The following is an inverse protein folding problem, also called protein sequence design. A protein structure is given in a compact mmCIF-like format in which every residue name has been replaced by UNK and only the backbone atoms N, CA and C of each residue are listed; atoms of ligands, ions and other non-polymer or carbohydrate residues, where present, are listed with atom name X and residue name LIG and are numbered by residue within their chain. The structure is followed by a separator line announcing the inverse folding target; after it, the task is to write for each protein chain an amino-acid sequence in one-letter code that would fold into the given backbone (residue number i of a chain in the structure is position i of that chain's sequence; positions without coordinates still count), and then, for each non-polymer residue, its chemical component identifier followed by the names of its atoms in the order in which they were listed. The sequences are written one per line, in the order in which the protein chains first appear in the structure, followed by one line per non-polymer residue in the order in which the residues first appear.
data_IF_912284771850
#
_entry.id   IF_912284771850
#
_cell.length_a   1.000
_cell.length_b   1.000
_cell.length_c   1.000
_cell.angle_alpha   90.00
_cell.angle_beta   90.00
_cell.angle_gamma   90.00
#
_symmetry.space_group_name_H-M   'P 1'
#
loop_
_entity.id
_entity.type
_entity.pdbx_description
1 polymer ?
#
# COMPACT_ATOMS: atom_id res chain seq x y z
N UNK A 1 -5.55 -11.99 24.88
CA UNK A 1 -6.78 -10.70 24.88
C UNK A 1 -6.22 -10.23 23.01
N UNK A 2 -6.76 -10.82 22.24
CA UNK A 2 -6.71 -11.00 20.67
C UNK A 2 -7.02 -9.88 20.08
N UNK A 3 -6.22 -9.24 19.73
CA UNK A 3 -6.13 -7.92 18.49
C UNK A 3 -6.30 -8.96 16.89
N UNK A 4 -7.24 -8.29 16.51
CA UNK A 4 -7.83 -8.55 15.42
C UNK A 4 -6.55 -8.05 14.41
N UNK A 5 -5.73 -9.16 13.49
CA UNK A 5 -4.89 -9.07 12.04
C UNK A 5 -5.48 -8.07 11.15
N UNK A 6 -5.29 -6.55 10.57
CA UNK A 6 -5.36 -6.25 9.45
C UNK A 6 -5.15 -6.73 8.12
N UNK A 7 -3.53 -6.74 8.29
CA UNK A 7 -2.43 -7.23 7.48
C UNK A 7 -1.30 -7.38 7.56
N UNK A 8 -0.46 -8.67 7.00
CA UNK A 8 0.84 -8.64 6.74
C UNK A 8 1.38 -8.09 5.88
N UNK A 9 3.13 -8.03 6.18
CA UNK A 9 4.03 -7.47 4.79
C UNK A 9 5.44 -8.49 5.15
N UNK A 10 5.35 -9.47 4.29
CA UNK A 10 5.95 -10.58 4.49
C UNK A 10 7.60 -10.11 3.87
N UNK A 11 7.86 -9.37 3.20
CA UNK A 11 9.17 -8.71 2.87
C UNK A 11 9.13 -7.40 3.19
N UNK A 12 8.98 -6.75 4.05
CA UNK A 12 8.81 -5.25 4.62
C UNK A 12 7.91 -4.50 3.64
N UNK A 13 8.10 -3.15 3.73
CA UNK A 13 7.23 -2.46 2.62
C UNK A 13 7.62 -3.11 0.90
N UNK A 14 8.59 -3.94 0.52
CA UNK A 14 9.23 -4.41 -0.99
C UNK A 14 7.73 -5.17 -1.66
N UNK A 15 7.50 -6.23 -0.06
CA UNK A 15 6.52 -7.42 -0.50
C UNK A 15 4.77 -6.35 -0.84
N UNK A 16 4.78 -5.54 -0.52
CA UNK A 16 3.20 -4.61 -0.01
C UNK A 16 2.51 -5.22 1.19
N UNK A 17 1.13 -5.45 1.38
CA UNK A 17 0.42 -5.31 2.19
C UNK A 17 -0.49 -6.78 1.72
N UNK A 18 -0.57 -7.68 2.81
CA UNK A 18 -1.91 -8.62 2.41
C UNK A 18 -2.77 -8.56 3.57
N UNK A 19 -3.89 -8.75 3.06
CA UNK A 19 -5.05 -8.44 4.58
C UNK A 19 -4.96 -9.58 4.87
N UNK A 20 -5.89 -9.17 6.54
CA UNK A 20 -5.89 -10.73 7.23
C UNK A 20 -6.86 -12.30 6.24
N UNK A 21 -7.83 -11.05 5.50
CA UNK A 21 -8.68 -12.15 4.54
C UNK A 21 -8.43 -11.94 3.20
N UNK A 22 -8.19 -12.69 2.40
CA UNK A 22 -7.80 -12.51 0.84
C UNK A 22 -9.05 -13.27 0.06
N UNK A 23 -9.80 -12.14 -0.98
CA UNK A 23 -10.88 -12.86 -1.28
C UNK A 23 -10.34 -13.07 -2.48
N UNK A 24 -11.21 -14.20 -3.48
CA UNK A 24 -10.22 -14.63 -4.78
C UNK A 24 -10.57 -13.39 -5.78
N UNK A 25 -11.50 -12.38 -5.58
CA UNK A 25 -11.73 -11.63 -6.40
C UNK A 25 -9.91 -10.41 -6.74
N UNK A 26 -9.70 -10.64 -5.86
CA UNK A 26 -8.41 -10.07 -5.87
C UNK A 26 -7.35 -10.39 -5.67
N UNK A 27 -7.26 -12.00 -5.82
CA UNK A 27 -6.00 -12.93 -6.41
C UNK A 27 -5.99 -13.62 -8.13
N UNK A 28 -4.70 -13.64 -8.14
CA UNK A 28 -4.30 -14.34 -9.25
C UNK A 28 -5.05 -15.64 -9.77
N UNK A 29 -5.71 -16.08 -10.42
CA UNK A 29 -6.11 -17.23 -10.94
C UNK A 29 -5.75 -18.65 -10.50
N UNK A 30 -4.52 -18.57 -10.74
CA UNK A 30 -3.12 -19.32 -10.16
C UNK A 30 -3.71 -19.71 -8.80
N UNK A 31 -3.52 -18.70 -7.86
CA UNK A 31 -3.33 -19.07 -6.42
C UNK A 31 -5.46 -19.48 -6.21
N UNK A 32 -5.86 -18.81 -6.69
CA UNK A 32 -6.94 -19.65 -6.21
C UNK A 32 -7.92 -21.49 -6.18
N UNK A 33 -6.88 -21.25 -7.65
CA UNK A 33 -6.96 -22.77 -8.01
C UNK A 33 -6.41 -23.38 -7.47
N UNK A 34 -4.60 -23.28 -6.95
CA UNK A 34 -4.20 -24.08 -6.40
C UNK A 34 -4.13 -24.38 -4.42
N UNK A 35 -4.45 -23.10 -4.34
CA UNK A 35 -4.12 -22.46 -3.01
C UNK A 35 -6.17 -22.79 -2.09
N UNK A 36 -7.11 -22.37 -2.69
CA UNK A 36 -8.13 -21.73 -2.04
C UNK A 36 -9.36 -22.83 -2.16
N UNK A 37 -9.28 -23.99 -2.79
CA UNK A 37 -9.58 -25.08 -2.96
C UNK A 37 -11.38 -25.19 -2.88
N UNK A 38 -12.02 -23.79 -3.95
CA UNK A 38 -13.05 -23.79 -4.32
C UNK A 38 -14.18 -22.88 -3.36
N UNK A 39 -13.07 -22.05 -2.03
CA UNK A 39 -13.33 -21.46 -1.04
C UNK A 39 -13.45 -19.90 -2.08
N UNK A 40 -14.15 -18.63 -1.68
CA UNK A 40 -14.24 -17.08 -1.47
C UNK A 40 -13.43 -16.50 -0.86
N UNK A 41 -12.95 -16.99 0.30
CA UNK A 41 -11.85 -16.34 1.12
C UNK A 41 -11.14 -17.01 1.59
N UNK A 42 -9.65 -16.89 1.87
CA UNK A 42 -8.72 -17.33 1.94
C UNK A 42 -7.92 -16.60 3.58
N UNK A 43 -7.90 -17.35 5.13
CA UNK A 43 -7.38 -16.79 6.14
C UNK A 43 -5.61 -16.94 6.01
N UNK A 44 -4.88 -15.65 5.79
CA UNK A 44 -3.65 -15.54 6.26
C UNK A 44 -2.55 -16.10 7.04
N UNK A 45 -3.42 -16.57 8.15
CA UNK A 45 -2.75 -17.10 8.99
C UNK A 45 -2.33 -18.99 8.66
N UNK A 46 -3.24 -18.98 7.54
CA UNK A 46 -3.35 -20.64 7.05
C UNK A 46 -2.41 -20.47 5.61
N UNK A 47 -1.79 -19.25 5.30
CA UNK A 47 -0.74 -18.67 4.27
C UNK A 47 0.52 -19.38 4.72
N UNK A 48 1.06 -20.26 3.94
CA UNK A 48 2.65 -21.26 4.05
C UNK A 48 3.33 -19.86 3.54
N UNK A 49 4.50 -19.41 4.87
CA UNK A 49 5.34 -18.67 4.52
C UNK A 49 6.83 -19.40 3.38
N UNK A 50 6.49 -18.93 2.29
CA UNK A 50 7.71 -19.82 1.56
C UNK A 50 7.35 -18.72 0.28
N UNK A 51 9.01 -18.46 -0.79
CA UNK A 51 8.47 -18.05 -1.85
C UNK A 51 7.53 -18.04 -3.17
N UNK A 52 7.76 -19.81 -3.14
CA UNK A 52 6.33 -19.71 -4.25
C UNK A 52 4.87 -19.61 -3.95
N UNK A 53 4.30 -20.11 -2.64
CA UNK A 53 3.28 -19.49 -2.28
C UNK A 53 2.90 -17.81 -2.13
N UNK A 54 3.88 -17.62 -1.69
CA UNK A 54 3.80 -15.57 -1.62
C UNK A 54 4.08 -15.02 -2.82
N UNK A 55 4.64 -15.30 -4.24
CA UNK A 55 4.44 -14.83 -5.32
C UNK A 55 3.53 -15.34 -6.05
N UNK A 56 2.80 -16.40 -5.79
CA UNK A 56 1.15 -17.12 -6.24
C UNK A 56 0.04 -15.65 -5.58
N UNK A 57 0.40 -15.41 -4.74
CA UNK A 57 -0.26 -14.31 -4.00
C UNK A 57 0.06 -13.10 -4.32
N UNK A 58 1.35 -12.69 -5.26
CA UNK A 58 1.26 -11.37 -6.23
C UNK A 58 2.10 -10.82 -4.77
N UNK A 59 2.72 -11.32 -3.68
CA UNK A 59 3.71 -10.70 -2.76
C UNK A 59 5.35 -11.02 -3.17
N UNK A 60 5.80 -11.59 -1.74
CA UNK A 60 7.27 -11.71 -2.36
C UNK A 60 7.52 -12.15 -0.42
N UNK A 61 8.80 -12.86 -0.20
CA UNK A 61 9.22 -13.34 1.43
C UNK A 61 10.42 -12.47 1.26
N UNK A 62 10.81 -12.01 2.27
CA UNK A 62 12.16 -11.15 2.55
C UNK A 62 12.49 -11.14 3.62
N UNK A 63 13.52 -9.97 4.23
CA UNK A 63 14.21 -9.98 5.04
C UNK A 63 13.32 -9.74 6.39
N UNK A 64 12.83 -8.96 6.37
CA UNK A 64 11.20 -8.22 7.13
C UNK A 64 9.86 -8.81 7.32
N UNK A 65 9.57 -9.19 8.42
CA UNK A 65 7.86 -9.14 8.67
C UNK A 65 7.25 -8.51 9.52
N UNK A 66 6.31 -7.83 8.88
CA UNK A 66 5.39 -6.87 9.46
C UNK A 66 3.88 -7.32 9.45
N UNK A 67 3.81 -6.97 11.05
CA UNK A 67 2.69 -7.22 10.91
C UNK A 67 1.10 -6.04 11.28
N UNK A 68 0.40 -5.60 10.53
CA UNK A 68 -0.77 -4.73 11.50
C UNK A 68 -1.90 -5.09 11.76
N UNK A 69 -2.03 -4.35 13.18
CA UNK A 69 -3.42 -4.43 13.83
C UNK A 69 -4.54 -3.91 12.94
N UNK A 70 -5.46 -4.15 13.97
CA UNK A 70 -6.94 -3.49 13.24
C UNK A 70 -7.36 -2.00 12.82
N UNK A 71 -6.71 -1.69 13.86
CA UNK A 71 -6.79 -0.13 13.90
C UNK A 71 -5.76 0.81 13.00
N UNK A 72 -5.06 0.31 12.65
CA UNK A 72 -3.77 0.75 11.42
C UNK A 72 -4.62 1.41 9.97
N UNK A 73 -4.31 2.61 9.71
CA UNK A 73 -4.65 3.09 8.44
C UNK A 73 -3.67 2.21 6.94
N UNK A 74 -3.74 1.85 6.40
CA UNK A 74 -3.18 0.84 5.28
C UNK A 74 -2.90 1.70 4.87
N UNK A 75 -3.78 2.91 3.95
CA UNK A 75 -3.41 3.78 2.73
C UNK A 75 -2.69 4.88 3.18
N UNK A 76 -2.37 5.30 4.94
CA UNK A 76 -1.41 6.39 5.40
C UNK A 76 -0.19 4.90 5.25
N UNK A 77 -0.17 3.94 5.73
CA UNK A 77 1.37 3.01 6.04
C UNK A 77 1.50 3.05 4.85
N UNK A 78 0.83 2.60 3.52
CA UNK A 78 1.29 2.52 2.31
C UNK A 78 2.55 4.13 1.50
N UNK A 79 1.32 5.02 2.00
CA UNK A 79 2.13 6.61 1.38
C UNK A 79 3.45 6.61 2.64
N UNK A 80 3.58 6.01 3.76
CA UNK A 80 4.73 6.07 4.84
C UNK A 80 5.85 5.13 4.34
N UNK A 81 5.89 4.20 3.83
CA UNK A 81 6.48 2.90 3.27
C UNK A 81 6.75 3.43 1.69
N UNK A 82 5.74 4.25 0.97
CA UNK A 82 6.73 4.93 -0.36
C UNK A 82 7.41 6.07 -0.28
N UNK A 83 7.13 7.00 0.82
CA UNK A 83 7.44 7.87 1.19
C UNK A 83 9.18 8.00 1.58
N UNK A 84 9.44 6.91 2.36
CA UNK A 84 11.01 5.66 2.52
C UNK A 84 11.79 5.72 1.15
N UNK A 85 10.43 4.74 -0.15
CA UNK A 85 11.78 4.65 -1.05
C UNK A 85 11.81 5.55 -1.98
N UNK A 86 10.89 6.93 -1.72
CA UNK A 86 11.58 8.29 -2.54
C UNK A 86 12.80 8.36 -1.97
N UNK A 87 12.91 8.57 -0.61
CA UNK A 87 13.88 8.92 0.00
C UNK A 87 15.14 8.65 -0.02
N UNK A 88 15.12 7.16 0.22
CA UNK A 88 16.08 6.52 0.10
C UNK A 88 16.41 5.85 -1.59
N UNK A 89 15.54 7.00 -2.62
CA UNK A 89 16.36 6.32 -3.60
C UNK A 89 17.30 7.34 -4.25
N UNK A 90 18.76 6.26 -4.84
CA UNK A 90 19.84 6.81 -5.50
C UNK A 90 19.80 7.68 -6.69
N UNK A 91 18.59 7.97 -6.79
CA UNK A 91 18.14 9.12 -8.20
C UNK A 91 18.92 8.97 -9.42
N UNK A 92 19.47 7.54 -9.73
CA UNK A 92 20.19 6.95 -11.26
C UNK A 92 19.11 6.91 -11.95
N UNK A 93 17.89 6.00 -12.17
CA UNK A 93 17.06 6.29 -12.66
C UNK A 93 15.64 6.75 -12.49
N UNK A 94 15.32 8.01 -13.71
CA UNK A 94 14.28 8.40 -13.76
C UNK A 94 12.86 7.78 -13.78
N UNK A 95 12.41 6.78 -13.41
CA UNK A 95 11.32 6.07 -12.96
C UNK A 95 10.92 5.82 -12.01
N UNK A 96 12.30 5.22 -11.63
CA UNK A 96 12.81 5.37 -9.70
C UNK A 96 12.37 6.69 -8.97
N UNK A 97 13.14 7.48 -9.67
CA UNK A 97 13.62 9.01 -9.16
C UNK A 97 11.96 9.79 -8.91
N UNK A 98 11.49 9.74 -9.93
CA UNK A 98 10.35 10.90 -10.42
C UNK A 98 9.06 10.10 -10.07
N UNK A 99 9.10 8.82 -10.18
CA UNK A 99 8.06 7.92 -10.23
C UNK A 99 7.18 7.84 -8.55
N UNK A 100 8.23 7.91 -7.98
CA UNK A 100 8.70 7.42 -6.29
C UNK A 100 7.48 8.70 -5.89
N UNK A 101 8.59 10.09 -6.07
CA UNK A 101 8.10 11.64 -5.83
C UNK A 101 6.40 11.13 -6.27
N UNK A 102 6.23 11.20 -7.70
CA UNK A 102 5.25 10.91 -8.02
C UNK A 102 3.85 10.24 -7.13
N UNK A 103 4.24 9.07 -7.32
CA UNK A 103 3.41 8.31 -5.89
C UNK A 103 2.80 8.74 -4.42
N UNK A 104 3.86 9.64 -4.33
CA UNK A 104 4.29 9.75 -2.92
C UNK A 104 3.09 11.28 -2.73
N UNK A 105 3.26 12.32 -3.79
CA UNK A 105 2.32 13.21 -4.31
C UNK A 105 0.88 13.45 -4.36
N UNK A 106 0.83 11.88 -5.40
CA UNK A 106 -0.55 11.68 -5.52
C UNK A 106 -0.97 10.94 -4.07
N UNK A 107 -0.82 10.54 -3.42
CA UNK A 107 -1.18 9.97 -2.39
C UNK A 107 -1.13 10.56 -1.13
N UNK A 108 -0.75 11.49 -1.10
CA UNK A 108 -0.52 12.64 -0.36
C UNK A 108 -1.73 13.66 -0.09
N UNK A 109 -2.32 13.85 -1.37
CA UNK A 109 -3.11 14.60 -1.60
C UNK A 109 -4.72 14.01 -1.70
N UNK A 110 -4.60 12.40 -2.27
CA UNK A 110 -5.19 11.57 -1.55
C UNK A 110 -6.27 11.32 -0.04
N UNK A 111 -5.15 11.80 1.03
CA UNK A 111 -4.94 11.82 2.14
C UNK A 111 -5.65 12.81 2.69
N UNK A 112 -4.90 14.08 2.29
CA UNK A 112 -5.50 15.46 2.31
C UNK A 112 -6.76 15.97 2.74
N UNK A 113 -7.48 15.27 1.59
CA UNK A 113 -8.88 15.57 1.31
C UNK A 113 -9.40 17.06 0.69
N UNK A 114 -8.12 17.99 0.01
CA UNK A 114 -8.47 19.16 -1.06
C UNK A 114 -8.90 18.63 -2.44
N UNK A 115 -9.84 18.84 -2.52
CA UNK A 115 -11.07 18.89 -3.40
C UNK A 115 -9.92 18.92 -4.91
N UNK A 116 -9.21 20.21 -5.20
CA UNK A 116 -8.37 20.38 -6.20
C UNK A 116 -7.44 19.87 -6.19
N UNK A 117 -6.30 19.18 -5.62
CA UNK A 117 -5.26 18.20 -5.63
C UNK A 117 -5.88 17.30 -5.87
N UNK A 118 -7.03 16.39 -5.26
CA UNK A 118 -7.02 14.90 -6.15
C UNK A 118 -8.30 14.72 -7.19
N UNK A 119 -8.79 15.64 -7.58
CA UNK A 119 -9.45 16.02 -9.11
C UNK A 119 -8.29 15.39 -10.20
N UNK A 120 -7.27 15.66 -9.76
CA UNK A 120 -5.89 15.23 -10.83
C UNK A 120 -5.63 13.64 -10.42
N UNK A 121 -5.68 12.72 -9.46
CA UNK A 121 -5.27 11.72 -9.12
C UNK A 121 -6.58 10.50 -9.30
N UNK A 122 -5.80 9.85 -10.31
CA UNK A 122 -6.64 8.86 -11.27
C UNK A 122 -5.97 7.54 -10.94
N UNK A 123 -6.50 6.46 -9.75
CA UNK A 123 -6.32 4.76 -9.59
C UNK A 123 -5.64 4.67 -11.10
N UNK A 124 -6.31 4.39 -12.34
CA UNK A 124 -5.56 4.14 -13.38
C UNK A 124 -4.32 4.87 -13.76
N UNK A 125 -4.20 6.06 -13.61
CA UNK A 125 -2.48 6.79 -13.87
C UNK A 125 -2.25 6.09 -12.62
N UNK A 126 -2.01 5.94 -11.62
CA UNK A 126 -1.19 5.57 -9.86
C UNK A 126 -0.92 3.91 -11.18
N UNK A 127 -1.83 2.89 -10.82
CA UNK A 127 -1.14 1.83 -11.45
C UNK A 127 -0.10 1.55 -12.75
N UNK A 128 -0.41 2.75 -13.99
CA UNK A 128 0.16 2.20 -15.33
C UNK A 128 1.71 2.92 -14.64
N UNK A 129 1.60 4.15 -13.67
CA UNK A 129 2.53 4.59 -13.33
C UNK A 129 3.95 3.13 -12.72
N UNK A 130 3.28 2.74 -11.71
CA UNK A 130 3.29 1.66 -10.77
C UNK A 130 3.69 0.62 -11.79
N UNK A 131 3.69 0.10 -13.00
CA UNK A 131 3.64 -0.59 -13.93
C UNK A 131 5.09 -0.40 -14.56
N UNK A 132 5.16 1.28 -14.90
CA UNK A 132 6.35 1.87 -15.36
C UNK A 132 7.77 1.54 -14.79
N UNK A 133 7.31 1.72 -13.34
CA UNK A 133 8.39 1.67 -12.22
C UNK A 133 8.93 0.48 -12.23
N UNK A 134 7.98 -0.68 -12.39
CA UNK A 134 8.51 -2.04 -12.03
C UNK A 134 9.34 -2.52 -13.38
N UNK A 135 8.65 -2.09 -14.60
CA UNK A 135 9.53 -2.42 -15.97
C UNK A 135 10.47 -1.53 -16.02
N UNK A 136 11.24 -0.47 -15.33
CA UNK A 136 12.02 0.12 -16.22
C UNK A 136 13.00 0.83 -15.07
N UNK A 137 12.58 0.30 -13.79
CA UNK A 137 14.17 0.58 -12.89
C UNK A 137 15.08 -0.15 -12.91
N UNK A 138 16.11 0.59 -12.55
CA UNK A 138 17.46 -0.21 -12.95
C UNK A 138 17.83 -1.38 -11.77
N UNK A 139 17.02 -1.22 -10.20
CA UNK A 139 17.45 -1.52 -9.70
C UNK A 139 15.69 -2.05 -8.56
N UNK A 140 16.59 -3.33 -7.58
CA UNK A 140 15.24 -3.77 -7.05
C UNK A 140 14.22 -3.02 -6.15
N UNK A 141 15.40 -1.50 -5.49
CA UNK A 141 14.40 -0.56 -4.65
C UNK A 141 13.14 -0.01 -5.79
N UNK A 142 13.93 0.94 -6.94
CA UNK A 142 12.30 1.05 -7.80
C UNK A 142 11.81 0.37 -8.35
N UNK A 143 11.91 -1.50 -8.52
CA UNK A 143 11.19 -2.12 -9.27
C UNK A 143 9.80 -2.51 -8.24
N UNK A 144 10.23 -2.13 -6.41
CA UNK A 144 9.47 -2.16 -5.43
C UNK A 144 8.58 -1.25 -4.81
N UNK A 145 9.30 0.11 -5.28
CA UNK A 145 9.18 1.57 -4.92
C UNK A 145 7.45 1.42 -4.43
N UNK A 146 6.43 1.23 -5.63
CA UNK A 146 4.93 1.48 -5.87
C UNK A 146 4.26 0.37 -4.68
N UNK A 147 4.87 -0.88 -4.76
CA UNK A 147 4.55 -1.88 -3.84
C UNK A 147 3.23 -1.66 -3.19
N UNK A 148 3.75 -1.03 -1.75
CA UNK A 148 2.84 -0.56 -0.74
C UNK A 148 1.72 0.55 -1.55
N UNK A 149 1.60 1.14 -2.17
CA UNK A 149 0.62 1.91 -2.98
C UNK A 149 -0.21 1.04 -3.91
N UNK A 150 0.20 0.34 -4.03
CA UNK A 150 -0.39 -0.89 -5.33
C UNK A 150 -1.48 -1.57 -4.73
N UNK A 151 -0.39 -2.53 -3.41
CA UNK A 151 -1.34 -3.38 -2.56
C UNK A 151 -2.24 -2.87 -2.13
N UNK A 152 -2.14 -1.56 -1.20
CA UNK A 152 -3.65 -0.77 -1.11
C UNK A 152 -4.73 -0.45 -2.11
N UNK A 153 -4.25 -0.04 -3.15
CA UNK A 153 -5.38 0.20 -4.42
C UNK A 153 -6.39 -1.51 -4.44
N UNK A 154 -5.14 -2.62 -4.65
CA UNK A 154 -5.84 -4.15 -4.89
C UNK A 154 -6.58 -4.48 -3.26
N UNK A 155 -6.20 -4.58 -2.77
CA UNK A 155 -6.60 -5.22 -1.23
C UNK A 155 -7.66 -4.34 -0.27
N UNK A 156 -7.25 -3.12 -0.11
CA UNK A 156 -7.53 -1.99 1.06
C UNK A 156 -8.22 -1.14 0.03
N UNK A 157 -8.83 -1.37 -0.94
CA UNK A 157 -9.69 -0.20 -2.32
C UNK A 157 -10.57 0.78 -1.57
N UNK A 158 -11.59 0.21 -0.44
CA UNK A 158 -12.42 0.87 -0.01
C UNK A 158 -12.06 1.68 0.73
N UNK A 159 -10.61 1.93 1.39
CA UNK A 159 -9.83 2.49 2.69
C UNK A 159 -9.73 3.77 1.74
N UNK A 160 -9.33 3.55 0.31
CA UNK A 160 -8.71 4.50 -0.39
C UNK A 160 -9.63 5.24 -1.30
N UNK A 161 -10.95 4.50 -1.53
CA UNK A 161 -12.11 5.40 -1.52
C UNK A 161 -12.84 5.61 -1.09
N UNK A 162 -12.77 5.86 0.45
CA UNK A 162 -13.10 6.78 2.04
C UNK A 162 -12.22 8.09 1.75
N UNK A 163 -11.23 7.89 1.59
CA UNK A 163 -10.34 9.24 1.03
C UNK A 163 -10.98 9.84 0.03
N UNK A 164 -11.22 9.29 -1.02
CA UNK A 164 -11.80 10.08 -2.08
C UNK A 164 -12.99 10.73 -2.38
N UNK A 165 -13.59 9.98 -1.96
CA UNK A 165 -14.87 10.61 -0.94
C UNK A 165 -14.84 11.48 -0.03
N UNK A 166 -13.75 11.58 0.24
CA UNK A 166 -13.49 12.68 1.63
C UNK A 166 -14.52 12.18 3.43
N UNK A 167 -14.57 11.12 3.03
CA UNK A 167 -15.18 10.20 4.24
C UNK A 167 -14.11 9.52 5.18
N UNK A 168 -12.99 9.80 5.23
CA UNK A 168 -11.78 9.27 5.88
C UNK A 168 -10.90 10.64 5.97
N UNK A 169 -10.11 11.00 7.33
CA UNK A 169 -9.57 11.53 7.66
C UNK A 169 -8.31 11.77 7.86
N UNK A 170 -7.29 12.80 7.48
CA UNK A 170 -5.91 12.27 7.55
C UNK A 170 -5.16 12.10 8.74
N UNK A 171 -4.74 10.94 9.39
CA UNK A 171 -4.13 10.68 10.44
C UNK A 171 -3.18 11.54 10.69
N UNK A 172 -2.44 12.29 9.84
CA UNK A 172 -0.76 12.77 9.88
C UNK A 172 -1.72 14.26 10.47
N UNK A 173 -2.86 14.23 10.26
CA UNK A 173 -2.93 15.95 10.94
C UNK A 173 -3.21 16.47 12.11
N UNK A 174 -2.53 17.34 12.75
CA UNK A 174 -2.59 16.88 14.18
C UNK A 174 -4.07 17.29 14.80
N UNK A 175 -4.74 16.97 15.69
CA UNK A 175 -6.25 17.55 16.12
C UNK A 175 -6.48 18.83 16.29
N UNK A 176 -7.48 19.45 15.85
CA UNK A 176 -7.74 20.72 15.64
C UNK A 176 -7.55 21.27 17.05
N UNK A 177 -7.45 21.04 17.73
CA UNK A 177 -7.42 20.96 19.63
C UNK A 177 -5.94 21.86 20.16
N UNK A 178 -4.86 21.39 19.04
CA UNK A 178 -3.59 21.36 19.08
C UNK A 178 -3.48 22.95 18.66
N UNK A 179 -4.04 23.27 17.43
CA UNK A 179 -3.67 24.53 16.71
C UNK A 179 -4.18 25.65 17.89
N UNK A 180 -5.40 25.41 18.61
CA UNK A 180 -5.83 26.75 19.23
C UNK A 180 -4.40 27.07 20.43
N UNK A 181 -3.66 26.05 21.00
CA UNK A 181 -2.77 26.77 21.88
C UNK A 181 -1.59 27.17 21.29
N UNK A 182 -1.20 27.16 20.21
CA UNK A 182 -0.24 27.24 19.44
C UNK A 182 -0.75 28.82 18.80
N UNK A 183 -1.88 29.28 18.74
CA UNK A 183 -1.92 30.60 18.33
C UNK A 183 -2.63 31.60 19.50
N UNK A 184 -1.98 30.97 20.75
CA UNK A 184 -2.58 31.72 21.62
C UNK A 184 -1.61 32.10 22.62
N UNK A 185 -0.01 31.72 22.08
CA UNK A 185 1.10 31.98 22.72
C UNK A 185 1.84 33.22 21.79
#
# INVERSE_FOLDING_TARGET
GGQKLKAIAPSGPSGGFLPAVLRKEQLPPKFVQEKMKGADTFDILDLTLDNSTLSLAGSMLGAAFVVYGHHRDMVDQALNCTEFFRNESCGKCVPCRTGSQKLVDMFTAVIRGDRREKEHVSLPLVSELADVMILTSICGLGQVASNPISSVIRFFRGEVEAYLAGIAQDPRRPAKTMLKTLEGL
#
